data_IF_228828741265
#
_entry.id   IF_228828741265
#
_cell.length_a   1.000
_cell.length_b   1.000
_cell.length_c   1.000
_cell.angle_alpha   90.00
_cell.angle_beta   90.00
_cell.angle_gamma   90.00
#
_symmetry.space_group_name_H-M   'P 1'
#
loop_
_entity.id
_entity.type
_entity.pdbx_description
1 polymer ?
#
# COMPACT_ATOMS: atom_id res chain seq x y z
N UNK A 1 5.90 -10.88 -37.11
CA UNK A 1 6.21 -12.30 -35.86
C UNK A 1 7.00 -11.11 -34.81
N UNK A 2 6.20 -11.06 -34.03
CA UNK A 2 6.47 -10.20 -32.59
C UNK A 2 7.42 -11.26 -31.68
N UNK A 3 7.33 -12.50 -31.87
CA UNK A 3 7.65 -13.65 -30.76
C UNK A 3 9.51 -14.10 -30.47
N UNK A 4 9.85 -12.25 -30.45
CA UNK A 4 11.36 -13.01 -30.12
C UNK A 4 12.16 -11.92 -29.07
N UNK A 5 11.36 -11.38 -28.20
CA UNK A 5 11.91 -10.02 -27.72
C UNK A 5 11.83 -10.77 -25.86
N UNK A 6 12.96 -11.72 -25.37
CA UNK A 6 13.05 -11.62 -24.10
C UNK A 6 12.55 -10.87 -22.98
N UNK A 7 11.72 -10.63 -22.14
CA UNK A 7 11.92 -10.09 -20.77
C UNK A 7 12.44 -10.85 -19.75
N UNK A 8 13.29 -10.12 -19.25
CA UNK A 8 14.25 -10.69 -17.89
C UNK A 8 13.24 -11.70 -17.02
N UNK A 9 13.52 -12.34 -16.27
CA UNK A 9 13.41 -13.99 -15.96
C UNK A 9 13.27 -13.80 -14.52
N UNK A 10 13.36 -12.80 -13.63
CA UNK A 10 13.57 -13.23 -12.31
C UNK A 10 12.13 -13.91 -11.60
N UNK A 11 10.92 -13.09 -12.05
CA UNK A 11 9.43 -14.24 -11.88
C UNK A 11 8.89 -14.28 -12.38
N UNK A 12 8.96 -15.12 -13.55
CA UNK A 12 8.83 -15.58 -15.01
C UNK A 12 6.78 -15.83 -14.65
N UNK A 13 6.03 -14.86 -15.15
CA UNK A 13 4.95 -15.80 -16.35
C UNK A 13 5.99 -15.80 -17.65
N UNK A 14 5.59 -17.50 -18.14
CA UNK A 14 6.13 -17.04 -19.79
C UNK A 14 6.44 -15.96 -20.70
N UNK A 15 7.94 -16.47 -20.93
CA UNK A 15 8.51 -15.25 -21.54
C UNK A 15 8.09 -14.47 -22.41
N UNK A 16 6.54 -14.32 -22.71
CA UNK A 16 6.01 -13.47 -23.40
C UNK A 16 6.15 -12.00 -23.15
N UNK A 17 5.59 -11.11 -24.21
CA UNK A 17 5.47 -9.51 -23.35
C UNK A 17 4.07 -8.83 -23.45
N UNK A 18 4.55 -8.23 -22.70
CA UNK A 18 3.23 -8.12 -22.04
C UNK A 18 2.24 -6.84 -22.64
N UNK A 19 1.53 -6.42 -22.87
CA UNK A 19 0.45 -5.79 -23.93
C UNK A 19 1.66 -3.89 -23.52
N UNK A 20 1.11 -3.92 -22.26
CA UNK A 20 1.96 -2.70 -22.23
C UNK A 20 3.35 -2.12 -23.12
N UNK A 21 3.78 -3.17 -23.19
CA UNK A 21 5.30 -3.25 -23.43
C UNK A 21 4.99 -3.55 -25.07
N UNK A 22 4.26 -4.45 -25.45
CA UNK A 22 4.10 -4.94 -26.88
C UNK A 22 3.34 -3.80 -27.93
N UNK A 23 1.95 -3.27 -27.19
CA UNK A 23 1.43 -2.22 -27.90
C UNK A 23 2.84 -0.90 -28.28
N UNK A 24 2.89 -0.44 -27.47
CA UNK A 24 4.50 0.63 -28.09
C UNK A 24 5.12 0.03 -28.74
N UNK A 25 5.85 -0.73 -28.59
CA UNK A 25 6.81 -1.42 -29.37
C UNK A 25 6.67 -1.52 -30.56
N UNK A 26 5.41 -2.27 -31.34
CA UNK A 26 4.89 -2.49 -32.07
C UNK A 26 4.99 -0.79 -33.07
N UNK A 27 4.40 -0.18 -32.84
CA UNK A 27 3.63 1.06 -33.36
C UNK A 27 5.60 1.46 -33.48
N UNK A 28 6.62 1.70 -32.29
CA UNK A 28 8.37 2.40 -32.46
C UNK A 28 8.65 1.60 -33.66
N UNK A 29 8.45 0.79 -33.85
CA UNK A 29 9.20 -0.18 -34.90
C UNK A 29 8.65 -0.08 -36.21
N UNK A 30 7.77 0.44 -36.38
CA UNK A 30 7.40 0.95 -37.77
C UNK A 30 8.08 2.19 -38.22
N UNK A 31 8.53 2.57 -37.17
CA UNK A 31 8.92 4.29 -37.89
C UNK A 31 10.55 4.26 -37.09
N UNK A 32 11.23 3.61 -36.32
CA UNK A 32 12.39 3.59 -35.95
C UNK A 32 12.90 2.00 -35.66
N UNK A 33 13.85 1.90 -36.70
CA UNK A 33 14.77 0.45 -36.56
C UNK A 33 15.95 -0.03 -35.33
N UNK A 34 16.58 1.62 -35.28
CA UNK A 34 18.31 1.77 -35.07
C UNK A 34 17.93 2.64 -33.70
N UNK A 35 17.44 1.66 -32.53
CA UNK A 35 17.43 1.88 -30.81
C UNK A 35 18.27 0.85 -30.61
N UNK A 36 18.02 0.82 -28.94
CA UNK A 36 18.24 0.00 -27.90
C UNK A 36 17.09 -0.05 -27.17
N UNK A 37 16.33 -0.79 -26.48
CA UNK A 37 15.13 -1.37 -25.91
C UNK A 37 15.54 -1.79 -24.64
N UNK A 38 14.95 -1.57 -23.26
CA UNK A 38 15.34 -1.52 -22.33
C UNK A 38 13.50 -1.61 -21.33
N UNK A 39 13.26 -2.63 -21.09
CA UNK A 39 11.59 -3.28 -20.44
C UNK A 39 11.95 -2.88 -19.10
N UNK A 40 11.01 -1.88 -18.23
CA UNK A 40 10.69 -1.95 -16.58
C UNK A 40 9.60 -2.48 -16.90
N UNK A 41 9.77 -3.50 -15.69
CA UNK A 41 8.68 -3.62 -15.22
C UNK A 41 8.16 -3.27 -13.93
N UNK A 42 6.62 -2.73 -13.65
CA UNK A 42 6.34 -2.30 -11.91
C UNK A 42 6.50 -3.16 -10.96
N UNK A 43 6.66 -2.59 -10.13
CA UNK A 43 6.66 -3.88 -8.78
C UNK A 43 5.66 -3.27 -7.78
N UNK A 44 5.44 -4.40 -6.67
CA UNK A 44 4.36 -4.41 -5.86
C UNK A 44 4.59 -3.09 -4.40
N UNK A 45 6.13 -2.63 -5.34
CA UNK A 45 6.46 -1.42 -3.94
C UNK A 45 5.50 -0.27 -4.00
N UNK A 46 6.10 1.13 -3.31
CA UNK A 46 5.33 1.98 -3.02
C UNK A 46 6.06 2.98 -4.16
N UNK A 47 4.38 3.88 -4.06
CA UNK A 47 4.91 4.98 -5.13
C UNK A 47 5.92 6.02 -5.03
N UNK A 48 6.73 5.93 -3.70
CA UNK A 48 7.92 6.51 -3.24
C UNK A 48 9.23 5.89 -3.90
N UNK A 49 9.36 4.60 -4.11
CA UNK A 49 9.89 3.69 -4.74
C UNK A 49 10.31 3.60 -5.88
N UNK A 50 8.58 3.75 -6.56
CA UNK A 50 8.83 3.37 -8.21
C UNK A 50 8.61 5.02 -8.56
N UNK A 51 8.89 6.34 -7.94
CA UNK A 51 9.45 7.15 -8.10
C UNK A 51 11.08 7.18 -8.22
N UNK A 52 11.67 6.93 -7.13
CA UNK A 52 13.12 6.69 -6.96
C UNK A 52 13.37 5.97 -7.72
N UNK A 53 12.97 4.87 -8.52
CA UNK A 53 13.84 3.95 -9.00
C UNK A 53 13.16 4.55 -10.72
N UNK A 54 12.55 5.37 -11.21
CA UNK A 54 12.35 6.86 -11.81
C UNK A 54 14.02 7.70 -11.78
N UNK A 55 14.57 7.93 -10.80
CA UNK A 55 15.58 8.94 -10.51
C UNK A 55 16.51 7.95 -10.44
N UNK A 56 16.79 6.77 -10.47
CA UNK A 56 17.74 5.73 -10.70
C UNK A 56 18.33 5.61 -11.94
N UNK A 57 17.03 5.28 -12.94
CA UNK A 57 16.97 5.48 -14.29
C UNK A 57 17.50 6.61 -15.01
N UNK A 58 17.11 8.01 -14.57
CA UNK A 58 17.61 9.40 -15.03
C UNK A 58 18.78 8.96 -14.40
N UNK A 59 19.54 8.99 -13.21
CA UNK A 59 21.24 8.99 -13.21
C UNK A 59 21.86 7.94 -14.06
N UNK A 60 21.20 6.75 -14.15
CA UNK A 60 22.02 5.70 -15.22
C UNK A 60 22.05 6.48 -16.46
N UNK A 61 21.46 6.84 -17.37
CA UNK A 61 21.03 7.76 -18.35
C UNK A 61 22.13 8.77 -18.77
N UNK A 62 22.17 9.49 -17.48
CA UNK A 62 23.16 10.67 -17.87
C UNK A 62 25.01 10.35 -17.48
N UNK A 63 24.73 9.31 -16.37
CA UNK A 63 26.26 8.79 -16.27
C UNK A 63 26.65 7.59 -17.33
N UNK A 64 26.09 7.21 -18.43
CA UNK A 64 26.09 6.59 -19.59
C UNK A 64 26.40 7.66 -20.53
N UNK A 65 26.04 8.86 -20.03
CA UNK A 65 26.23 9.87 -21.79
C UNK A 65 25.21 10.11 -23.01
N UNK A 66 23.93 9.07 -22.48
CA UNK A 66 23.20 8.78 -23.43
C UNK A 66 21.79 9.62 -23.58
N UNK A 67 21.25 9.86 -24.76
CA UNK A 67 20.01 9.80 -24.99
C UNK A 67 19.22 8.72 -25.03
N UNK A 68 17.81 9.53 -24.09
CA UNK A 68 17.01 8.19 -23.57
C UNK A 68 15.72 8.94 -23.62
N UNK A 69 14.61 8.26 -24.41
CA UNK A 69 13.33 8.27 -24.39
C UNK A 69 12.70 7.19 -23.40
N UNK A 70 11.66 8.01 -22.36
CA UNK A 70 11.07 7.06 -21.25
C UNK A 70 9.66 7.25 -21.90
N UNK A 71 8.73 6.03 -21.67
CA UNK A 71 7.53 5.29 -22.31
C UNK A 71 6.83 4.82 -21.34
N UNK A 72 5.95 5.49 -20.59
CA UNK A 72 5.27 4.69 -18.97
C UNK A 72 3.90 4.28 -20.26
N UNK A 73 3.71 3.29 -20.69
CA UNK A 73 2.24 2.52 -20.86
C UNK A 73 1.59 2.03 -19.53
N UNK A 74 0.32 2.23 -19.75
CA UNK A 74 -0.64 1.72 -18.93
C UNK A 74 -2.08 2.33 -19.21
N UNK A 75 -3.30 1.34 -18.88
CA UNK A 75 -4.41 2.20 -19.36
C UNK A 75 -5.06 3.15 -17.99
N UNK A 76 -5.54 4.23 -18.50
CA UNK A 76 -5.73 4.66 -16.58
C UNK A 76 -7.29 3.98 -15.92
N UNK A 77 -8.20 4.32 -15.55
CA UNK A 77 -9.37 3.26 -14.81
C UNK A 77 -10.00 2.76 -15.66
N UNK A 78 -10.62 1.69 -15.66
CA UNK A 78 -10.96 0.45 -16.39
C UNK A 78 -12.60 0.22 -16.22
N UNK A 79 -13.09 1.01 -15.27
CA UNK A 79 -14.28 1.19 -15.04
C UNK A 79 -15.42 2.29 -15.22
N UNK A 80 -14.44 3.44 -16.28
CA UNK A 80 -15.94 4.18 -17.35
C UNK A 80 -16.87 4.10 -17.36
N UNK A 81 -17.75 3.40 -17.81
CA UNK A 81 -18.71 2.39 -18.40
C UNK A 81 -19.70 1.70 -18.14
N UNK A 82 -20.78 1.79 -17.61
CA UNK A 82 -21.84 0.00 -17.55
C UNK A 82 -21.17 -0.86 -18.61
N UNK A 83 -20.67 -0.73 -19.34
CA UNK A 83 -20.36 -1.75 -20.77
C UNK A 83 -18.68 -2.21 -20.47
N UNK A 84 -17.68 -1.46 -19.44
CA UNK A 84 -16.61 -2.19 -19.31
C UNK A 84 -16.63 -3.65 -18.67
N UNK A 85 -15.65 -4.19 -18.99
CA UNK A 85 -15.65 -6.02 -18.23
C UNK A 85 -15.89 -5.46 -16.93
N UNK A 86 -15.59 -4.24 -16.38
CA UNK A 86 -15.03 -4.90 -14.66
C UNK A 86 -16.40 -3.39 -14.15
N UNK A 87 -17.37 -2.88 -14.90
CA UNK A 87 -18.89 -2.38 -14.40
C UNK A 87 -18.42 -0.99 -14.40
N UNK A 88 -19.26 0.31 -14.39
CA UNK A 88 -18.78 1.27 -13.90
C UNK A 88 -19.00 1.68 -12.61
N UNK A 89 -17.48 2.57 -12.28
CA UNK A 89 -17.55 2.73 -10.68
C UNK A 89 -17.32 4.43 -10.94
N UNK A 90 -18.16 5.37 -10.11
CA UNK A 90 -17.96 6.97 -10.50
C UNK A 90 -16.46 7.11 -10.06
N UNK A 91 -15.42 6.20 -9.27
CA UNK A 91 -13.94 6.49 -8.56
C UNK A 91 -13.10 6.46 -10.29
N UNK A 92 -13.60 5.23 -11.27
CA UNK A 92 -12.89 5.68 -12.65
C UNK A 92 -12.93 6.83 -13.04
N UNK A 93 -14.57 7.61 -12.98
CA UNK A 93 -14.10 9.14 -13.67
C UNK A 93 -13.35 10.07 -13.06
N UNK A 94 -13.15 9.70 -11.32
CA UNK A 94 -12.53 10.79 -10.89
C UNK A 94 -11.31 10.99 -10.92
N UNK A 95 -10.56 9.39 -10.58
CA UNK A 95 -9.34 9.21 -10.94
C UNK A 95 -8.79 9.76 -12.31
N UNK A 96 -9.58 9.31 -13.55
CA UNK A 96 -9.17 9.91 -14.77
C UNK A 96 -8.88 11.28 -14.80
N UNK A 97 -9.57 11.88 -14.39
CA UNK A 97 -9.46 13.65 -14.17
C UNK A 97 -8.71 13.97 -13.73
N UNK A 98 -8.55 13.31 -12.52
CA UNK A 98 -7.35 13.68 -11.47
C UNK A 98 -5.95 13.29 -11.97
N UNK A 99 -5.72 12.08 -12.89
CA UNK A 99 -4.66 12.00 -12.92
C UNK A 99 -4.46 12.79 -14.35
N UNK A 100 -5.16 13.06 -15.46
CA UNK A 100 -5.03 13.80 -16.43
C UNK A 100 -4.51 15.74 -15.88
N UNK A 101 -5.08 15.69 -15.05
CA UNK A 101 -4.77 16.76 -14.10
C UNK A 101 -3.72 17.06 -13.87
N UNK A 102 -3.01 16.31 -13.15
CA UNK A 102 -1.65 16.19 -12.38
C UNK A 102 -0.82 15.89 -13.87
N UNK A 103 -0.87 14.93 -14.52
CA UNK A 103 0.05 14.99 -16.15
C UNK A 103 -0.11 16.18 -16.89
N UNK A 104 -1.02 16.43 -16.90
CA UNK A 104 -1.58 18.11 -18.31
C UNK A 104 -0.54 19.03 -17.15
N UNK A 105 -0.17 19.16 -16.28
CA UNK A 105 0.41 20.20 -15.42
C UNK A 105 2.08 19.63 -14.98
N UNK A 106 2.12 18.78 -15.59
CA UNK A 106 3.32 18.08 -14.91
C UNK A 106 3.71 17.80 -13.10
N UNK A 107 2.53 18.22 -12.20
CA UNK A 107 2.83 18.50 -11.19
C UNK A 107 2.86 17.12 -10.44
N UNK A 108 3.97 16.59 -10.44
CA UNK A 108 4.19 15.03 -10.79
C UNK A 108 4.38 14.42 -9.20
N UNK A 109 4.74 15.62 -8.22
CA UNK A 109 4.88 15.50 -6.39
C UNK A 109 2.95 14.70 -6.07
N UNK A 110 2.07 15.32 -6.86
CA UNK A 110 0.72 15.05 -6.37
C UNK A 110 0.38 13.49 -6.89
N UNK A 111 1.13 12.29 -7.76
CA UNK A 111 1.04 11.37 -7.95
C UNK A 111 1.40 10.62 -6.30
N UNK A 112 2.18 10.60 -5.61
CA UNK A 112 2.76 10.22 -4.53
C UNK A 112 1.87 10.38 -3.41
N UNK A 113 0.53 11.25 -3.72
CA UNK A 113 -0.11 11.82 -2.48
C UNK A 113 -1.74 11.10 -3.16
N UNK A 114 -1.54 9.95 -3.82
CA UNK A 114 -2.89 9.73 -4.66
C UNK A 114 -3.93 9.14 -3.41
N UNK A 115 -5.18 9.49 -3.23
CA UNK A 115 -6.13 8.30 -2.54
C UNK A 115 -5.72 7.20 -3.25
N UNK A 116 -5.73 5.88 -1.84
CA UNK A 116 -5.37 4.57 -2.19
C UNK A 116 -6.40 3.74 -2.47
N UNK A 117 -7.81 4.06 -1.71
CA UNK A 117 -9.00 3.76 -2.01
C UNK A 117 -9.03 4.03 -3.64
N UNK A 118 -9.17 5.35 -4.07
CA UNK A 118 -9.37 6.12 -4.97
C UNK A 118 -8.73 5.31 -6.35
N UNK A 119 -7.48 4.94 -6.09
CA UNK A 119 -6.06 3.95 -6.71
C UNK A 119 -6.80 2.54 -7.16
N UNK A 120 -7.42 2.19 -5.51
CA UNK A 120 -7.87 0.35 -5.84
C UNK A 120 -9.92 0.49 -6.91
N UNK A 121 -10.38 1.29 -6.44
CA UNK A 121 -11.58 1.43 -7.14
C UNK A 121 -11.77 2.61 -8.59
N UNK A 122 -10.51 2.57 -8.89
CA UNK A 122 -10.20 2.91 -10.10
C UNK A 122 -10.20 1.76 -11.24
N UNK A 123 -9.85 0.55 -10.13
CA UNK A 123 -9.04 -0.78 -11.29
C UNK A 123 -8.18 0.29 -12.20
N UNK A 124 -6.95 0.52 -11.87
CA UNK A 124 -6.32 1.62 -13.10
C UNK A 124 -4.74 0.20 -12.86
N UNK A 125 -4.04 0.39 -14.02
CA UNK A 125 -3.16 -0.65 -14.10
C UNK A 125 -1.90 0.62 -14.13
N UNK A 126 -1.73 1.92 -14.68
CA UNK A 126 -0.88 2.57 -15.16
C UNK A 126 0.02 3.76 -14.24
N UNK A 127 -0.47 3.75 -12.84
CA UNK A 127 -0.14 4.95 -11.86
C UNK A 127 1.28 4.08 -11.62
N UNK A 128 1.79 3.58 -11.21
CA UNK A 128 3.04 3.47 -10.97
C UNK A 128 4.10 2.99 -12.28
N UNK A 129 3.39 2.94 -13.56
CA UNK A 129 4.89 3.29 -14.89
C UNK A 129 4.74 4.61 -14.46
N UNK A 130 3.31 5.71 -15.08
CA UNK A 130 3.56 6.97 -14.89
C UNK A 130 4.02 7.95 -13.51
N UNK A 131 4.54 7.46 -12.47
CA UNK A 131 5.20 7.40 -11.58
C UNK A 131 6.51 7.16 -11.29
N UNK A 132 7.27 6.19 -12.02
CA UNK A 132 7.89 5.86 -12.59
C UNK A 132 9.09 7.11 -13.56
N UNK A 133 8.31 7.37 -14.57
CA UNK A 133 8.54 8.26 -15.43
C UNK A 133 8.28 9.78 -15.03
N UNK A 134 7.50 10.29 -14.02
CA UNK A 134 7.35 10.88 -13.12
C UNK A 134 8.98 11.08 -12.59
N UNK A 135 9.69 10.25 -12.33
CA UNK A 135 10.67 10.13 -11.08
C UNK A 135 12.09 10.68 -12.05
N UNK A 136 11.98 10.01 -13.59
CA UNK A 136 12.70 10.19 -14.53
C UNK A 136 12.70 11.66 -14.92
N UNK A 137 12.31 12.54 -14.15
CA UNK A 137 11.75 13.72 -14.50
C UNK A 137 11.91 14.45 -13.26
N UNK A 138 12.59 13.89 -12.10
CA UNK A 138 12.36 14.72 -10.96
C UNK A 138 13.81 15.72 -11.36
N UNK A 139 13.54 16.59 -10.36
CA UNK A 139 14.62 18.36 -10.52
C UNK A 139 14.61 18.63 -11.76
N UNK A 140 13.66 18.72 -12.76
CA UNK A 140 13.93 19.31 -13.96
C UNK A 140 12.26 20.05 -14.40
N UNK A 141 12.58 21.05 -14.62
CA UNK A 141 11.69 21.77 -15.55
C UNK A 141 11.11 21.06 -16.71
N UNK A 142 9.66 20.73 -16.97
CA UNK A 142 9.41 20.43 -18.03
C UNK A 142 7.47 21.06 -18.41
N UNK A 143 8.64 21.08 -20.02
CA UNK A 143 7.45 21.34 -20.92
C UNK A 143 6.28 20.35 -20.76
N UNK A 144 5.18 20.55 -21.00
CA UNK A 144 4.02 19.18 -21.56
C UNK A 144 3.00 19.77 -21.97
N UNK A 145 3.09 18.66 -22.94
CA UNK A 145 1.29 18.86 -24.32
C UNK A 145 0.60 16.94 -24.50
N UNK A 146 -0.59 18.18 -23.36
CA UNK A 146 -1.68 17.31 -23.57
C UNK A 146 -2.20 16.85 -24.73
N UNK A 147 -1.92 15.64 -25.32
CA UNK A 147 -2.93 15.38 -26.13
C UNK A 147 -4.43 15.09 -26.62
N UNK A 148 -4.84 13.96 -25.71
CA UNK A 148 -6.02 13.38 -25.73
C UNK A 148 -6.47 12.98 -24.30
N UNK A 149 -7.30 12.47 -23.83
CA UNK A 149 -8.36 11.74 -22.98
C UNK A 149 -9.35 11.04 -23.35
N UNK A 150 -9.66 10.03 -23.58
CA UNK A 150 -11.07 9.46 -24.29
C UNK A 150 -11.46 8.22 -23.14
N UNK A 151 -12.26 8.01 -23.16
CA UNK A 151 -12.89 6.16 -22.64
C UNK A 151 -13.89 5.71 -23.56
N UNK A 152 -13.72 5.28 -25.44
CA UNK A 152 -14.24 4.90 -25.87
C UNK A 152 -14.40 3.37 -25.21
N UNK A 153 -14.01 2.36 -24.73
CA UNK A 153 -14.38 1.35 -24.18
C UNK A 153 -14.71 0.73 -22.72
N UNK A 154 -15.00 2.03 -21.73
CA UNK A 154 -15.11 2.31 -20.39
C UNK A 154 -13.61 1.91 -20.56
N UNK A 155 -13.10 1.89 -20.61
CA UNK A 155 -11.45 2.21 -19.85
C UNK A 155 -10.65 3.02 -20.54
N UNK A 156 -9.80 4.35 -19.39
CA UNK A 156 -9.53 5.67 -19.95
C UNK A 156 -8.59 5.19 -20.47
N UNK A 157 -8.16 6.41 -21.70
CA UNK A 157 -7.01 6.41 -22.23
C UNK A 157 -6.58 7.89 -22.19
N UNK A 158 -5.07 8.04 -21.73
CA UNK A 158 -4.79 9.52 -21.47
C UNK A 158 -3.47 9.30 -22.43
N UNK A 159 -2.44 10.71 -23.30
CA UNK A 159 -1.58 10.80 -23.66
C UNK A 159 -1.01 12.23 -23.56
N UNK A 160 0.14 12.58 -22.97
CA UNK A 160 0.69 13.20 -22.81
C UNK A 160 1.77 13.42 -23.11
N UNK A 161 2.75 14.45 -23.55
CA UNK A 161 4.01 14.26 -24.00
C UNK A 161 4.88 15.33 -22.68
N UNK A 162 6.18 14.73 -22.25
CA UNK A 162 6.94 15.78 -21.39
C UNK A 162 8.53 15.96 -22.10
N UNK A 163 8.50 17.20 -21.93
CA UNK A 163 9.87 17.46 -22.80
C UNK A 163 10.96 18.26 -21.38
N UNK A 164 11.68 17.67 -21.26
CA UNK A 164 12.84 18.60 -20.08
C UNK A 164 13.68 19.77 -20.62
N UNK A 165 13.38 20.84 -19.52
CA UNK A 165 14.18 22.18 -20.39
C UNK A 165 15.41 22.53 -19.42
N UNK A 166 15.53 21.72 -18.30
CA UNK A 166 16.81 22.64 -17.45
C UNK A 166 15.71 22.03 -15.79
N UNK A 167 17.94 22.14 -15.33
CA UNK A 167 17.59 21.98 -13.92
C UNK A 167 16.61 22.74 -13.15
N UNK A 168 15.63 22.58 -12.33
CA UNK A 168 15.02 22.64 -11.59
C UNK A 168 14.72 22.27 -10.02
N UNK A 169 15.59 22.91 -8.97
CA UNK A 169 15.64 22.32 -7.72
C UNK A 169 14.46 22.43 -6.95
N UNK A 170 13.33 22.90 -6.93
CA UNK A 170 12.45 23.04 -6.77
C UNK A 170 11.29 21.64 -6.64
N UNK A 171 11.40 21.22 -7.79
CA UNK A 171 10.55 20.12 -7.98
C UNK A 171 11.39 18.80 -8.00
N UNK A 172 12.24 18.63 -6.71
CA UNK A 172 12.99 17.36 -6.24
C UNK A 172 11.33 16.66 -5.12
N UNK A 173 10.88 16.28 -6.02
CA UNK A 173 9.32 15.65 -5.46
C UNK A 173 9.57 14.92 -4.23
N UNK A 174 10.22 13.80 -4.84
CA UNK A 174 10.60 12.61 -3.72
C UNK A 174 10.53 13.28 -2.70
N UNK A 175 11.48 14.18 -2.61
CA UNK A 175 12.34 15.04 -1.27
C UNK A 175 10.87 15.62 -0.45
N UNK A 176 10.46 16.21 -1.18
CA UNK A 176 9.37 17.20 -0.74
C UNK A 176 8.44 16.37 0.19
N UNK A 177 8.14 15.19 -1.27
CA UNK A 177 7.34 14.74 0.14
C UNK A 177 7.49 13.51 1.28
N UNK A 178 8.52 13.03 1.03
CA UNK A 178 9.15 11.84 2.12
C UNK A 178 9.63 13.21 3.37
N UNK A 179 9.97 14.52 3.56
CA UNK A 179 9.58 15.25 4.56
C UNK A 179 8.62 15.64 5.40
N UNK A 180 7.31 15.66 4.02
CA UNK A 180 6.21 15.97 4.74
C UNK A 180 5.74 14.92 5.59
N UNK A 181 5.96 13.40 4.65
CA UNK A 181 5.59 11.81 5.80
C UNK A 181 5.82 12.09 6.84
N UNK A 182 7.29 12.65 6.98
CA UNK A 182 7.95 12.25 8.32
C UNK A 182 7.33 13.14 9.44
N UNK A 183 7.42 14.80 8.81
CA UNK A 183 6.76 15.62 9.86
C UNK A 183 5.09 15.45 10.62
N UNK A 184 4.48 14.78 9.17
CA UNK A 184 3.26 13.99 9.77
C UNK A 184 3.63 13.35 10.92
N UNK A 185 4.07 12.14 10.69
CA UNK A 185 4.93 10.54 11.63
C UNK A 185 4.85 11.22 12.84
N UNK A 186 6.19 12.53 12.99
CA UNK A 186 6.22 13.02 13.93
C UNK A 186 5.40 13.66 14.57
N UNK A 187 4.36 14.28 14.07
CA UNK A 187 3.36 14.99 14.97
C UNK A 187 2.05 14.01 15.40
N UNK A 188 1.73 13.19 14.79
CA UNK A 188 1.13 12.00 15.46
C UNK A 188 1.91 11.09 16.63
N UNK A 189 2.99 10.99 16.52
CA UNK A 189 3.64 10.78 17.66
C UNK A 189 3.75 11.01 19.10
N UNK A 190 4.33 12.65 18.51
CA UNK A 190 4.18 13.99 19.76
C UNK A 190 2.83 13.57 20.51
N UNK A 191 1.48 13.29 19.46
CA UNK A 191 0.56 13.17 20.63
C UNK A 191 0.23 11.53 21.02
N UNK A 192 0.71 11.30 20.40
CA UNK A 192 0.21 9.33 20.29
C UNK A 192 0.22 8.97 21.90
N UNK A 193 -0.39 8.32 22.71
CA UNK A 193 -0.53 8.15 23.79
C UNK A 193 0.07 6.95 24.31
N UNK A 194 -0.16 6.76 25.03
CA UNK A 194 1.18 5.62 26.13
C UNK A 194 1.02 4.22 25.79
N UNK A 195 0.12 3.96 24.73
CA UNK A 195 0.36 2.64 24.72
C UNK A 195 1.24 2.34 23.07
N UNK A 196 0.46 3.57 21.80
CA UNK A 196 1.41 3.69 20.73
C UNK A 196 3.18 3.87 21.11
N UNK A 197 3.27 4.41 22.43
CA UNK A 197 4.37 4.73 22.95
C UNK A 197 5.37 3.97 22.96
N UNK A 198 4.67 3.20 23.67
CA UNK A 198 5.44 1.55 24.37
C UNK A 198 5.62 1.09 22.91
N UNK A 199 4.94 0.77 21.91
CA UNK A 199 4.76 -0.06 21.16
C UNK A 199 5.96 0.48 20.07
N UNK A 200 6.28 1.40 20.04
CA UNK A 200 7.00 2.38 19.35
C UNK A 200 8.20 1.93 19.84
N UNK A 201 8.70 2.07 21.30
CA UNK A 201 10.05 2.06 22.16
C UNK A 201 10.28 0.83 22.02
N UNK A 202 9.20 -0.74 21.79
CA UNK A 202 9.34 -1.91 21.78
C UNK A 202 10.31 -2.06 20.16
N UNK A 203 9.59 -1.64 19.44
CA UNK A 203 10.10 -1.86 17.56
C UNK A 203 11.67 -0.98 17.59
N UNK A 204 11.48 0.01 18.36
CA UNK A 204 13.12 0.64 18.20
C UNK A 204 14.33 0.04 19.17
N UNK A 205 13.80 -0.44 19.73
CA UNK A 205 14.85 -1.39 20.77
C UNK A 205 15.19 -2.45 20.17
N UNK A 206 14.21 -3.43 19.90
CA UNK A 206 14.44 -4.62 19.46
C UNK A 206 15.19 -4.73 17.90
N UNK A 207 15.04 -3.37 16.97
CA UNK A 207 15.49 -3.22 15.75
C UNK A 207 17.01 -2.93 16.01
N UNK A 208 17.51 -1.88 17.23
CA UNK A 208 18.57 -1.32 17.51
C UNK A 208 19.73 -3.11 18.50
N UNK A 209 19.09 -3.55 18.84
CA UNK A 209 19.48 -4.14 19.94
C UNK A 209 19.20 -6.13 20.32
N UNK A 210 18.21 -6.33 18.92
CA UNK A 210 17.93 -7.69 18.81
C UNK A 210 17.44 -8.59 20.86
N UNK A 211 17.22 -7.40 21.57
CA UNK A 211 16.48 -7.82 22.16
C UNK A 211 15.06 -6.90 22.66
N UNK A 212 14.10 -7.74 23.26
CA UNK A 212 12.79 -7.43 23.99
C UNK A 212 12.94 -6.18 24.77
N UNK A 213 12.17 -5.28 24.79
CA UNK A 213 11.87 -4.26 25.78
C UNK A 213 11.66 -5.08 27.19
N UNK A 214 11.89 -4.80 28.30
CA UNK A 214 11.35 -4.77 29.18
C UNK A 214 10.17 -3.66 29.87
N UNK A 215 8.93 -4.32 30.32
CA UNK A 215 8.00 -3.02 30.86
C UNK A 215 8.85 -2.51 32.16
N UNK A 216 8.45 -1.67 32.05
CA UNK A 216 8.72 -0.48 33.17
C UNK A 216 7.03 -0.57 34.26
N UNK A 217 7.96 -0.56 35.28
CA UNK A 217 6.89 -0.36 36.57
C UNK A 217 6.46 0.40 36.66
N UNK A 218 6.72 2.02 36.10
CA UNK A 218 6.28 3.21 35.95
C UNK A 218 4.76 3.25 34.92
N UNK A 219 4.45 2.16 34.19
CA UNK A 219 3.78 2.24 33.54
C UNK A 219 2.45 2.45 34.23
N UNK A 220 1.23 3.06 33.29
CA UNK A 220 0.22 2.87 33.60
C UNK A 220 -0.35 1.57 34.69
N UNK A 221 -1.30 1.41 35.61
CA UNK A 221 -1.56 0.26 36.09
C UNK A 221 -2.40 -0.98 35.42
N UNK A 222 -3.10 -0.22 34.50
CA UNK A 222 -3.66 -1.26 33.49
C UNK A 222 -2.71 -1.92 32.61
N UNK A 223 -1.80 -1.03 31.99
CA UNK A 223 -0.77 -2.01 31.49
C UNK A 223 -0.35 -2.64 31.79
N UNK A 224 0.28 -2.37 33.39
CA UNK A 224 0.85 -3.73 34.25
C UNK A 224 0.07 -4.96 34.85
N UNK A 225 -1.02 -4.93 34.88
CA UNK A 225 -2.27 -5.42 35.69
C UNK A 225 -2.96 -6.39 34.54
N UNK A 226 -2.91 -5.87 33.66
CA UNK A 226 -4.56 -6.13 33.12
C UNK A 226 -4.04 -7.16 32.06
N UNK A 227 -4.65 -8.31 31.37
CA UNK A 227 -4.52 -9.25 30.61
C UNK A 227 -5.38 -8.77 29.10
N UNK A 228 -5.50 -8.66 28.16
CA UNK A 228 -6.49 -8.51 26.54
C UNK A 228 -5.58 -9.47 25.46
N UNK A 229 -6.00 -9.15 24.69
CA UNK A 229 -5.56 -9.36 23.43
C UNK A 229 -4.85 -7.93 22.98
N UNK A 230 -4.03 -8.28 22.01
CA UNK A 230 -3.50 -6.70 21.24
C UNK A 230 -3.44 -7.15 19.51
N UNK A 231 -3.80 -6.06 18.90
CA UNK A 231 -3.68 -6.26 17.57
C UNK A 231 -2.52 -4.90 17.08
N UNK A 232 -0.90 -5.27 17.02
CA UNK A 232 -0.17 -3.58 16.35
C UNK A 232 -0.28 -3.81 14.70
N UNK A 233 -1.00 -2.53 14.41
CA UNK A 233 -0.56 -2.52 13.04
C UNK A 233 0.62 -1.33 12.89
N UNK A 234 1.38 -1.29 11.54
CA UNK A 234 2.63 -0.53 11.20
C UNK A 234 1.90 -0.01 9.94
N UNK A 235 1.63 1.49 10.05
CA UNK A 235 1.83 1.65 8.44
C UNK A 235 3.12 2.72 8.25
N UNK A 236 2.99 2.61 7.13
CA UNK A 236 4.37 3.77 6.23
C UNK A 236 4.23 4.52 5.01
N UNK A 237 4.29 5.50 4.98
CA UNK A 237 3.94 5.86 3.39
C UNK A 237 2.39 5.83 3.27
N UNK A 238 1.59 5.49 4.61
CA UNK A 238 0.15 5.73 4.11
C UNK A 238 -0.38 4.29 3.55
N UNK A 239 0.98 3.30 3.86
CA UNK A 239 0.66 1.26 3.33
C UNK A 239 0.53 1.03 4.37
N UNK A 240 0.15 -0.66 4.61
CA UNK A 240 0.03 -1.11 5.77
C UNK A 240 1.84 -2.07 5.41
N UNK A 241 2.47 -2.30 6.16
CA UNK A 241 3.69 -2.66 6.74
C UNK A 241 4.04 -3.49 7.28
N UNK A 242 3.28 -3.74 8.25
CA UNK A 242 3.21 -4.98 9.28
C UNK A 242 1.65 -4.78 10.29
N UNK A 243 1.22 -6.32 10.18
CA UNK A 243 0.06 -6.55 11.16
C UNK A 243 -0.05 -7.69 12.23
N UNK A 244 0.21 -7.83 13.17
CA UNK A 244 0.15 -9.09 13.87
C UNK A 244 -0.68 -8.59 15.37
N UNK A 245 -1.09 -9.61 16.10
CA UNK A 245 -1.74 -9.64 17.11
C UNK A 245 -2.09 -10.97 18.02
N UNK A 246 -2.68 -10.67 18.64
CA UNK A 246 -3.61 -11.93 19.42
C UNK A 246 -5.01 -11.21 19.77
N UNK A 247 -5.96 -12.34 19.96
CA UNK A 247 -7.50 -12.53 20.09
C UNK A 247 -7.71 -12.85 22.08
N UNK A 248 -6.83 -13.43 22.12
CA UNK A 248 -6.91 -13.61 23.49
C UNK A 248 -5.45 -13.74 24.14
N UNK A 249 -5.41 -12.99 25.18
CA UNK A 249 -3.86 -12.44 26.15
C UNK A 249 -3.14 -13.43 26.16
N UNK A 250 -1.93 -13.79 25.23
CA UNK A 250 -0.80 -14.61 25.47
C UNK A 250 0.56 -14.34 26.55
N UNK A 251 0.63 -13.08 27.09
CA UNK A 251 1.19 -12.37 28.13
C UNK A 251 0.43 -12.28 29.33
N UNK A 252 1.45 -11.87 30.10
CA UNK A 252 0.67 -11.47 31.60
C UNK A 252 0.40 -10.63 31.78
N UNK A 253 0.62 -9.47 31.31
CA UNK A 253 0.77 -7.99 31.05
C UNK A 253 -0.04 -7.33 30.07
N UNK A 254 -0.82 -6.14 29.82
CA UNK A 254 -1.24 -6.27 28.45
C UNK A 254 0.30 -5.12 27.94
N UNK A 255 1.23 -4.88 28.58
CA UNK A 255 2.27 -4.21 28.28
C UNK A 255 3.55 -5.20 27.99
N UNK A 256 3.51 -6.32 28.43
CA UNK A 256 4.11 -7.66 27.71
C UNK A 256 3.22 -8.14 26.75
N UNK A 257 2.49 -8.39 26.15
CA UNK A 257 1.47 -7.99 25.02
C UNK A 257 1.50 -7.20 23.80
N UNK A 258 2.09 -5.94 24.15
CA UNK A 258 1.87 -4.60 23.30
C UNK A 258 2.89 -5.15 22.55
N UNK A 259 4.43 -5.00 23.62
CA UNK A 259 5.89 -5.11 23.04
C UNK A 259 6.02 -6.39 21.97
N UNK A 260 5.51 -7.68 22.69
CA UNK A 260 5.48 -9.08 22.18
C UNK A 260 5.05 -8.95 20.38
N UNK A 261 3.51 -8.51 20.37
CA UNK A 261 3.10 -7.58 19.06
C UNK A 261 3.76 -7.07 18.61
N UNK A 262 4.09 -5.57 19.21
CA UNK A 262 5.06 -4.54 18.00
C UNK A 262 5.82 -5.21 17.50
N UNK A 263 6.80 -5.88 18.00
CA UNK A 263 8.21 -6.40 17.31
C UNK A 263 7.91 -7.41 16.50
N UNK A 264 6.61 -7.91 16.56
CA UNK A 264 5.99 -9.39 16.05
C UNK A 264 5.84 -8.68 14.70
N UNK A 265 4.67 -7.80 14.64
CA UNK A 265 4.65 -6.51 13.54
C UNK A 265 5.84 -6.09 12.59
N UNK A 266 6.58 -5.94 13.45
CA UNK A 266 8.00 -5.02 12.39
C UNK A 266 9.24 -6.50 12.10
N UNK A 267 9.12 -7.53 12.75
CA UNK A 267 10.08 -8.45 12.42
C UNK A 267 9.17 -9.68 11.80
N UNK A 268 8.30 -10.40 12.08
CA UNK A 268 7.55 -11.87 11.81
C UNK A 268 6.10 -11.76 10.92
N UNK A 269 6.03 -10.80 10.45
CA UNK A 269 5.00 -10.69 9.27
C UNK A 269 5.31 -11.19 8.04
N UNK A 270 5.13 -12.00 7.81
CA UNK A 270 5.81 -12.98 6.37
C UNK A 270 5.26 -12.28 5.08
N UNK A 271 3.97 -11.05 5.29
CA UNK A 271 3.99 -10.51 4.14
C UNK A 271 5.15 -9.59 3.66
N UNK A 272 5.68 -9.10 5.06
CA UNK A 272 6.60 -8.12 4.34
C UNK A 272 8.31 -8.75 5.36
N UNK A 273 9.41 -8.00 4.38
CA UNK A 273 10.74 -8.23 5.21
C UNK A 273 10.68 -7.22 6.14
N UNK A 274 11.54 -8.01 6.86
CA UNK A 274 11.81 -7.41 8.42
C UNK A 274 12.16 -5.63 8.54
N UNK A 275 11.61 -4.93 9.60
CA UNK A 275 12.02 -3.35 9.58
C UNK A 275 13.45 -3.04 9.97
N UNK A 276 13.92 -2.17 9.03
CA UNK A 276 15.41 -2.06 9.21
C UNK A 276 15.48 -0.50 9.92
N UNK A 277 16.29 0.47 10.15
CA UNK A 277 16.40 1.49 11.09
C UNK A 277 16.38 2.84 9.99
N UNK A 278 16.37 2.33 8.43
CA UNK A 278 15.86 3.66 7.78
C UNK A 278 14.59 3.90 7.80
N UNK A 279 13.98 2.96 8.08
CA UNK A 279 12.15 3.00 8.45
C UNK A 279 11.67 3.56 9.41
N UNK A 280 12.13 3.63 10.33
CA UNK A 280 11.54 4.20 11.77
C UNK A 280 11.23 5.35 12.34
N UNK A 281 11.83 6.63 11.34
CA UNK A 281 11.33 7.87 10.77
C UNK A 281 9.70 8.05 10.77
N UNK A 282 9.98 7.03 9.52
CA UNK A 282 8.49 7.46 8.58
C UNK A 282 7.17 6.42 9.66
N UNK A 283 7.58 5.68 10.42
CA UNK A 283 6.57 4.78 11.37
C UNK A 283 5.00 5.53 11.57
N UNK A 284 3.92 4.89 11.08
CA UNK A 284 2.94 5.15 12.49
C UNK A 284 2.47 3.89 12.46
N UNK A 285 2.08 3.72 13.92
CA UNK A 285 2.06 2.61 14.84
C UNK A 285 0.46 3.12 15.17
N UNK A 286 -0.54 2.07 15.51
CA UNK A 286 -1.70 1.78 15.76
C UNK A 286 -1.98 0.56 16.58
N UNK A 287 -2.33 0.50 17.81
CA UNK A 287 -2.63 -0.43 19.11
C UNK A 287 -3.79 -0.44 19.39
N UNK A 288 -4.50 -1.29 18.74
CA UNK A 288 -6.00 -2.15 19.20
C UNK A 288 -5.71 -2.95 20.09
N UNK A 289 -6.49 -2.65 21.13
CA UNK A 289 -6.68 -3.68 22.65
C UNK A 289 -8.16 -4.02 22.65
N UNK A 290 -7.90 -5.61 22.84
CA UNK A 290 -9.17 -6.65 22.02
C UNK A 290 -9.98 -6.59 23.86
N UNK A 291 -11.17 -5.97 23.66
CA UNK A 291 -12.17 -6.06 24.85
C UNK A 291 -13.36 -6.71 24.49
N UNK A 292 -13.98 -7.36 25.53
CA UNK A 292 -15.53 -7.42 25.19
C UNK A 292 -15.96 -9.22 24.09
N UNK A 293 -14.69 -9.82 24.23
CA UNK A 293 -15.00 -11.09 23.32
C UNK A 293 -15.88 -12.13 24.18
N UNK A 294 -16.83 -12.08 23.27
CA UNK A 294 -18.09 -12.88 23.33
C UNK A 294 -18.62 -13.75 22.23
N UNK A 295 -19.31 -14.77 22.47
CA UNK A 295 -20.26 -15.69 21.70
C UNK A 295 -21.34 -14.93 21.32
N UNK A 296 -21.48 -15.57 19.69
CA UNK A 296 -22.60 -14.98 18.91
C UNK A 296 -23.18 -16.08 19.08
N UNK A 297 -24.80 -15.97 19.12
CA UNK A 297 -25.26 -16.85 19.10
C UNK A 297 -26.39 -16.96 17.45
N UNK A 298 -26.59 -15.58 17.24
CA UNK A 298 -27.17 -14.79 16.10
C UNK A 298 -26.41 -13.84 15.16
N UNK A 299 -26.49 -13.83 13.94
CA UNK A 299 -25.85 -13.22 13.12
C UNK A 299 -26.51 -11.28 13.31
N UNK A 300 -27.91 -11.57 13.38
CA UNK A 300 -28.39 -9.86 14.28
C UNK A 300 -27.57 -9.28 16.02
N UNK A 301 -26.84 -10.12 16.53
CA UNK A 301 -26.18 -9.66 17.24
C UNK A 301 -24.84 -8.91 17.15
N UNK A 302 -24.40 -8.89 15.47
CA UNK A 302 -23.18 -8.46 14.66
C UNK A 302 -23.39 -7.10 14.36
N UNK A 303 -22.69 -6.11 13.95
CA UNK A 303 -22.67 -4.86 13.44
C UNK A 303 -21.13 -4.90 12.90
N UNK A 304 -21.02 -4.52 11.55
CA UNK A 304 -19.68 -4.56 10.78
C UNK A 304 -18.74 -3.10 11.65
N UNK A 305 -19.81 -1.73 11.21
CA UNK A 305 -18.87 -1.10 12.34
C UNK A 305 -18.71 -1.12 13.39
N UNK A 306 -19.06 -1.55 14.31
CA UNK A 306 -19.00 -1.46 16.06
C UNK A 306 -18.28 -2.62 16.32
N UNK A 307 -18.14 -3.87 15.51
CA UNK A 307 -17.77 -5.45 15.92
C UNK A 307 -16.84 -6.12 15.47
N UNK A 308 -15.90 -6.35 15.88
CA UNK A 308 -14.76 -7.56 15.04
C UNK A 308 -15.45 -8.84 15.23
N UNK A 309 -15.10 -9.47 14.17
CA UNK A 309 -15.30 -10.84 14.46
C UNK A 309 -14.29 -11.91 14.33
N UNK A 310 -14.61 -12.78 15.09
CA UNK A 310 -13.85 -14.25 15.47
C UNK A 310 -15.03 -15.44 14.80
N UNK A 311 -14.29 -16.63 13.98
CA UNK A 311 -14.81 -17.50 13.53
C UNK A 311 -13.88 -18.37 14.04
N UNK A 312 -14.29 -19.49 14.84
CA UNK A 312 -13.60 -21.24 15.03
C UNK A 312 -13.97 -22.26 14.85
N UNK A 313 -13.11 -23.14 14.08
CA UNK A 313 -13.89 -24.13 14.11
C UNK A 313 -12.49 -25.50 14.28
N UNK A 314 -13.04 -26.68 14.73
CA UNK A 314 -11.70 -26.99 15.25
C UNK A 314 -10.63 -26.39 15.69
N UNK A 315 -9.32 -26.78 14.93
CA UNK A 315 -8.12 -26.00 15.59
C UNK A 315 -8.32 -24.62 14.61
N UNK A 316 -9.26 -24.69 13.52
CA UNK A 316 -9.04 -23.31 12.78
C UNK A 316 -9.54 -22.37 12.99
N UNK A 317 -9.27 -20.96 13.18
CA UNK A 317 -9.68 -19.44 13.75
C UNK A 317 -9.38 -18.69 13.14
N UNK A 318 -9.73 -17.54 12.56
CA UNK A 318 -9.48 -15.95 12.11
C UNK A 318 -10.48 -14.78 12.65
N UNK A 319 -9.42 -14.26 12.88
CA UNK A 319 -10.07 -12.56 12.99
C UNK A 319 -10.17 -11.61 12.04
N UNK A 320 -11.20 -10.88 11.72
CA UNK A 320 -11.24 -9.46 11.63
C UNK A 320 -11.96 -8.37 12.27
N UNK A 321 -10.78 -7.52 12.36
CA UNK A 321 -11.02 -6.01 12.67
C UNK A 321 -12.60 -5.39 12.96
N UNK A 322 -12.82 -4.39 13.31
CA UNK A 322 -13.80 -3.85 12.79
C UNK A 322 -13.98 -2.87 12.21
N UNK A 323 -14.55 -1.78 11.44
CA UNK A 323 -14.44 -0.94 10.59
C UNK A 323 -13.43 -1.14 9.41
N UNK A 324 -13.40 -1.96 8.96
CA UNK A 324 -12.91 -2.02 7.58
C UNK A 324 -13.19 -1.51 6.68
N UNK A 325 -12.22 -0.53 5.80
CA UNK A 325 -13.31 -0.11 4.27
C UNK A 325 -14.00 -1.49 3.73
N UNK A 326 -15.21 -1.47 3.02
CA UNK A 326 -15.48 -2.36 1.82
C UNK A 326 -16.08 -3.29 2.45
N UNK A 327 -16.14 -3.62 4.25
CA UNK A 327 -17.36 -4.18 4.86
C UNK A 327 -18.14 -3.79 5.29
N UNK A 328 -19.04 -3.70 5.05
CA UNK A 328 -20.29 -3.09 5.21
C UNK A 328 -21.49 -4.05 5.93
N UNK A 329 -21.41 -5.76 5.98
CA UNK A 329 -22.30 -6.27 6.57
C UNK A 329 -21.46 -7.87 7.30
N UNK A 330 -22.25 -8.00 8.41
CA UNK A 330 -21.57 -9.17 8.67
C UNK A 330 -21.64 -10.17 8.53
N UNK A 331 -22.48 -10.32 7.42
CA UNK A 331 -22.10 -11.75 6.14
C UNK A 331 -20.91 -11.67 5.50
N UNK A 332 -20.87 -10.67 5.41
CA UNK A 332 -19.44 -10.37 4.59
C UNK A 332 -17.97 -10.45 5.43
N UNK A 333 -18.56 -10.26 6.79
CA UNK A 333 -17.08 -10.48 7.74
C UNK A 333 -17.13 -11.60 7.96
N UNK A 334 -17.99 -12.22 8.36
CA UNK A 334 -18.10 -13.63 8.46
C UNK A 334 -17.40 -15.05 7.15
N UNK A 335 -17.95 -14.66 6.17
CA UNK A 335 -16.94 -14.75 5.08
C UNK A 335 -15.82 -14.88 4.94
N UNK A 336 -15.62 -13.60 4.82
CA UNK A 336 -14.00 -13.24 4.89
C UNK A 336 -13.06 -14.14 6.01
N UNK A 337 -13.63 -13.74 7.03
CA UNK A 337 -13.08 -14.62 8.35
C UNK A 337 -12.81 -16.55 8.04
N UNK A 338 -13.90 -16.77 7.31
CA UNK A 338 -13.99 -18.41 7.16
C UNK A 338 -12.47 -18.82 6.24
N UNK A 339 -12.60 -17.57 4.95
CA UNK A 339 -11.50 -17.46 3.65
C UNK A 339 -10.75 -17.82 3.99
N UNK A 340 -10.29 -16.63 5.13
CA UNK A 340 -8.93 -16.20 6.00
C UNK A 340 -8.45 -17.74 6.90
N UNK A 341 -9.20 -18.01 7.56
CA UNK A 341 -9.46 -19.65 8.10
C UNK A 341 -8.91 -20.75 7.53
N UNK A 342 -9.62 -20.50 6.32
CA UNK A 342 -9.18 -21.67 5.14
C UNK A 342 -10.62 -22.69 5.85
N UNK A 343 -11.56 -22.01 6.01
CA UNK A 343 -12.97 -23.14 6.53
C UNK A 343 -13.71 -23.01 5.12
N UNK A 344 -14.70 -23.91 4.75
CA UNK A 344 -15.39 -23.80 4.01
C UNK A 344 -16.76 -23.08 4.10
N UNK A 345 -17.24 -22.45 3.24
CA UNK A 345 -18.23 -21.35 3.15
C UNK A 345 -19.21 -22.03 3.92
N UNK A 346 -20.21 -22.99 3.45
CA UNK A 346 -21.19 -23.98 4.07
C UNK A 346 -20.87 -24.94 5.57
N UNK A 347 -19.68 -24.47 6.04
CA UNK A 347 -19.49 -25.08 7.46
C UNK A 347 -20.42 -24.47 8.41
N UNK A 348 -20.54 -24.48 9.77
CA UNK A 348 -20.90 -23.74 10.61
C UNK A 348 -19.94 -23.92 11.10
N UNK A 349 -19.93 -22.82 12.12
CA UNK A 349 -18.88 -22.64 12.61
C UNK A 349 -19.09 -21.53 14.47
N UNK A 350 -18.27 -21.61 15.30
CA UNK A 350 -18.23 -20.55 16.68
C UNK A 350 -18.00 -19.49 16.09
N UNK A 351 -19.23 -18.34 16.40
CA UNK A 351 -18.98 -17.45 16.09
C UNK A 351 -18.46 -16.41 17.48
N UNK A 352 -18.02 -15.24 17.63
CA UNK A 352 -17.66 -14.19 18.49
C UNK A 352 -17.70 -12.76 18.06
N UNK A 353 -17.99 -11.98 18.99
CA UNK A 353 -17.50 -10.70 18.56
C UNK A 353 -16.68 -10.23 20.12
N UNK A 354 -16.02 -8.88 19.59
CA UNK A 354 -15.63 -8.36 20.43
C UNK A 354 -15.04 -6.52 19.85
N UNK A 355 -14.99 -5.72 20.64
CA UNK A 355 -15.02 -4.41 20.71
C UNK A 355 -13.24 -4.11 20.40
N UNK A 356 -12.74 -3.20 20.36
CA UNK A 356 -11.15 -3.03 20.22
C UNK A 356 -11.28 -1.32 20.76
N UNK A 357 -10.30 -1.14 21.85
CA UNK A 357 -10.10 -0.09 22.23
C UNK A 357 -8.61 0.48 21.02
N UNK A 358 -8.91 1.43 20.52
CA UNK A 358 -8.16 1.84 19.34
C UNK A 358 -7.32 3.26 19.74
N UNK A 359 -5.72 3.10 19.62
CA UNK A 359 -5.11 3.87 20.31
C UNK A 359 -3.71 4.23 19.14
N UNK A 360 -3.96 5.77 18.46
CA UNK A 360 -2.93 6.55 17.78
C UNK A 360 -2.36 7.54 17.96
#
# INVERSE_FOLDING_TARGET
>A
KINRLQGGTENGTEGEIDHGTMVPLYFINHEFRDFLSVRVGVSGQSLAEHYRFGQIIKSSVEQLGRKAVVIASGDLSHCQLRTSSYGYRPEGAIYDEQIMRVMSKANFGELLSFNRFLLGEAIQCGHAAFTILAGCLDREDVDCLRLSHEAPYGTGYGFCCFTPKGENQSRAFLNLYQERERLLAKERMDRADVYVRLARQAIETFIATKRFLKPSQTLPPELNKEKAGVFVTIYREGELRGCIGSIKPKKKTLAEEIIANAVAAAYKDERFEPLNENELDNLIIVVDVVRNLIPVLSITDLDSQKYGVMVEFEDKHAVLLPKLPGIDTPEKQIEICKRKAGIPLYEDVDLYRFETEHHV
#
